data_IF_068455169678
#
_entry.id   IF_068455169678
#
_cell.length_a   1.000
_cell.length_b   1.000
_cell.length_c   1.000
_cell.angle_alpha   90.00
_cell.angle_beta   90.00
_cell.angle_gamma   90.00
#
_symmetry.space_group_name_H-M   'P 1'
#
loop_
_entity.id
_entity.type
_entity.pdbx_description
1 polymer ?
#
# COMPACT_ATOMS: atom_id res chain seq x y z
N UNK A 1 6.87 -5.08 26.90
CA UNK A 1 8.28 -5.18 26.40
C UNK A 1 8.75 -5.14 25.00
N UNK A 2 9.55 -3.93 25.21
CA UNK A 2 9.99 -3.77 23.11
C UNK A 2 10.66 -5.06 22.99
N UNK A 3 10.63 -5.84 21.66
CA UNK A 3 11.24 -6.33 21.14
C UNK A 3 12.71 -6.15 20.71
N UNK A 4 13.60 -6.30 21.60
CA UNK A 4 14.89 -6.04 21.12
C UNK A 4 15.61 -7.09 20.32
N UNK A 5 15.78 -6.12 19.23
CA UNK A 5 16.32 -7.00 17.95
C UNK A 5 17.35 -7.23 17.33
N UNK A 6 18.44 -8.35 17.62
CA UNK A 6 19.44 -8.85 17.04
C UNK A 6 20.14 -8.03 15.90
N UNK A 7 21.23 -7.80 15.62
CA UNK A 7 21.36 -7.13 14.49
C UNK A 7 22.15 -8.56 13.50
N UNK A 8 22.34 -7.91 12.06
CA UNK A 8 22.00 -9.56 10.99
C UNK A 8 23.32 -10.60 11.48
N UNK A 9 24.27 -9.16 11.93
CA UNK A 9 25.78 -10.66 12.06
C UNK A 9 25.41 -11.58 13.46
N UNK A 10 24.55 -10.87 14.41
CA UNK A 10 24.66 -12.04 15.49
C UNK A 10 23.57 -13.11 15.31
N UNK A 11 22.30 -12.76 14.16
CA UNK A 11 21.66 -13.94 13.70
C UNK A 11 22.41 -15.08 12.75
N UNK A 12 23.24 -14.37 11.80
CA UNK A 12 24.23 -15.22 10.93
C UNK A 12 25.18 -16.03 12.18
N UNK A 13 25.51 -15.91 12.71
CA UNK A 13 26.18 -16.09 14.21
C UNK A 13 25.45 -17.39 15.06
N UNK A 14 24.47 -16.83 15.29
CA UNK A 14 23.50 -17.97 16.21
C UNK A 14 22.79 -19.14 15.13
N UNK A 15 22.44 -18.79 13.82
CA UNK A 15 22.26 -19.91 12.83
C UNK A 15 23.37 -21.00 12.31
N UNK A 16 24.62 -20.09 12.50
CA UNK A 16 26.30 -20.89 11.98
C UNK A 16 26.17 -21.68 13.23
N UNK A 17 26.38 -21.40 14.64
CA UNK A 17 26.57 -22.10 15.88
C UNK A 17 25.61 -23.42 16.19
N UNK A 18 24.66 -22.93 16.05
CA UNK A 18 23.37 -23.86 15.86
C UNK A 18 23.69 -25.10 15.18
N UNK A 19 23.70 -25.00 13.95
CA UNK A 19 24.44 -26.01 12.64
C UNK A 19 25.24 -26.60 13.99
N UNK A 20 26.84 -25.88 13.92
CA UNK A 20 27.58 -26.26 14.50
C UNK A 20 27.40 -27.77 15.64
N UNK A 21 26.62 -26.77 16.29
CA UNK A 21 26.11 -28.21 17.52
C UNK A 21 25.03 -29.03 16.90
N UNK A 22 25.12 -29.72 15.97
CA UNK A 22 24.01 -30.00 15.16
C UNK A 22 22.58 -30.52 15.30
N UNK A 23 22.25 -28.78 15.56
CA UNK A 23 20.47 -28.49 16.34
C UNK A 23 20.13 -28.49 17.29
N UNK A 24 21.33 -28.97 18.50
CA UNK A 24 21.44 -28.53 19.37
C UNK A 24 21.28 -26.95 20.45
N UNK A 25 20.10 -26.40 20.45
CA UNK A 25 19.63 -25.31 20.92
C UNK A 25 20.54 -24.58 21.67
N UNK A 26 20.27 -25.65 23.10
CA UNK A 26 20.52 -25.29 24.23
C UNK A 26 22.31 -25.32 24.04
N UNK A 27 23.29 -26.20 23.27
CA UNK A 27 24.64 -26.25 23.08
C UNK A 27 24.92 -25.31 22.03
N UNK A 28 24.36 -25.15 21.42
CA UNK A 28 24.45 -23.37 20.53
C UNK A 28 24.74 -22.72 21.50
N UNK A 29 23.32 -22.19 22.60
CA UNK A 29 23.27 -20.63 23.50
C UNK A 29 24.57 -20.61 23.90
N UNK A 30 25.32 -21.92 25.01
CA UNK A 30 26.43 -22.00 25.46
C UNK A 30 27.08 -21.80 24.63
N UNK A 31 27.72 -22.32 23.79
CA UNK A 31 28.80 -22.16 22.69
C UNK A 31 29.05 -20.33 22.38
N UNK A 32 27.50 -20.01 22.53
CA UNK A 32 27.38 -18.66 21.26
C UNK A 32 28.11 -17.30 22.56
N UNK A 33 27.67 -18.14 24.15
CA UNK A 33 27.94 -17.23 25.16
C UNK A 33 29.46 -17.44 25.47
N UNK A 34 30.11 -18.13 25.38
CA UNK A 34 31.56 -18.49 25.40
C UNK A 34 32.73 -18.24 24.36
N UNK A 35 31.96 -18.14 23.09
CA UNK A 35 32.77 -17.39 21.76
C UNK A 35 32.49 -15.90 22.07
N UNK A 36 31.46 -15.37 22.67
CA UNK A 36 31.18 -13.71 22.45
C UNK A 36 30.78 -13.35 23.69
N UNK A 37 31.92 -13.45 24.56
CA UNK A 37 31.87 -12.70 26.11
C UNK A 37 30.99 -11.52 26.90
N UNK A 38 31.31 -10.94 26.17
CA UNK A 38 30.59 -9.60 25.76
C UNK A 38 29.82 -8.86 24.91
N UNK A 39 29.23 -10.24 24.60
CA UNK A 39 27.24 -9.64 23.58
C UNK A 39 26.33 -10.11 24.53
N UNK A 40 25.48 -9.80 23.69
CA UNK A 40 24.17 -10.58 24.71
C UNK A 40 24.03 -11.72 24.33
N UNK A 41 23.54 -11.97 25.65
CA UNK A 41 23.04 -13.68 25.28
C UNK A 41 21.83 -14.05 25.01
N UNK A 42 21.64 -14.66 24.01
CA UNK A 42 20.03 -15.22 23.39
C UNK A 42 19.58 -16.16 23.95
N UNK A 43 18.18 -16.34 24.31
CA UNK A 43 17.60 -17.65 24.71
C UNK A 43 17.26 -18.50 23.77
N UNK A 44 17.80 -19.95 24.02
CA UNK A 44 18.07 -20.92 23.22
C UNK A 44 17.25 -20.88 22.32
N UNK A 45 15.37 -20.52 22.58
CA UNK A 45 14.59 -20.02 21.76
C UNK A 45 15.18 -19.20 20.38
N UNK A 46 15.77 -18.29 20.49
CA UNK A 46 15.94 -17.26 19.46
C UNK A 46 16.94 -18.65 18.20
N UNK A 47 17.58 -19.21 19.15
CA UNK A 47 18.48 -20.42 17.70
C UNK A 47 17.85 -20.88 16.35
N UNK A 48 16.47 -21.19 17.55
CA UNK A 48 15.45 -22.59 16.48
C UNK A 48 14.76 -21.30 15.97
N UNK A 49 14.42 -20.41 16.40
CA UNK A 49 13.50 -19.02 15.52
C UNK A 49 14.06 -18.51 14.30
N UNK A 50 15.83 -18.24 14.72
CA UNK A 50 16.59 -17.97 13.89
C UNK A 50 16.91 -19.07 12.30
N UNK A 51 16.70 -20.49 12.85
CA UNK A 51 17.68 -21.81 11.27
C UNK A 51 15.67 -21.73 11.16
N UNK A 52 14.51 -21.90 11.91
CA UNK A 52 13.20 -21.87 11.14
C UNK A 52 12.87 -20.79 10.09
N UNK A 53 12.92 -19.67 10.40
CA UNK A 53 13.16 -18.14 9.47
C UNK A 53 14.17 -18.81 8.09
N UNK A 54 15.18 -18.97 7.99
CA UNK A 54 15.95 -19.60 6.93
C UNK A 54 15.58 -20.70 6.30
N UNK A 55 14.71 -21.42 7.00
CA UNK A 55 14.28 -22.26 6.23
C UNK A 55 12.63 -22.38 5.62
N UNK A 56 12.26 -21.44 6.03
CA UNK A 56 10.93 -20.43 5.60
C UNK A 56 11.46 -19.57 4.05
N UNK A 57 12.52 -19.47 4.40
CA UNK A 57 12.85 -18.00 3.09
C UNK A 57 12.70 -16.91 3.93
N UNK A 58 12.38 -16.60 5.31
CA UNK A 58 12.67 -15.54 5.80
C UNK A 58 13.85 -15.08 6.13
N UNK A 59 13.76 -13.21 7.00
CA UNK A 59 15.13 -12.77 7.42
C UNK A 59 14.65 -12.54 8.79
N UNK A 60 15.66 -13.30 9.70
CA UNK A 60 15.26 -13.03 11.42
C UNK A 60 15.56 -11.29 11.56
N UNK A 61 14.91 -10.83 12.54
CA UNK A 61 14.75 -9.34 12.81
C UNK A 61 14.00 -8.41 11.91
N UNK A 62 13.89 -8.59 10.76
CA UNK A 62 13.01 -8.14 10.23
C UNK A 62 11.52 -8.51 10.55
N UNK A 63 10.85 -8.52 11.75
CA UNK A 63 9.46 -8.03 11.84
C UNK A 63 8.68 -7.39 10.73
N UNK A 64 8.37 -8.35 9.74
CA UNK A 64 7.37 -7.91 8.68
C UNK A 64 7.51 -6.15 8.20
N UNK A 65 8.72 -5.62 7.90
CA UNK A 65 8.42 -4.35 7.83
C UNK A 65 8.00 -4.37 6.18
N UNK A 66 7.77 -5.58 5.64
CA UNK A 66 6.61 -6.08 4.71
C UNK A 66 5.54 -5.48 5.34
N UNK A 67 4.38 -4.45 6.02
CA UNK A 67 3.23 -4.49 6.13
C UNK A 67 2.80 -5.49 6.84
N UNK A 68 3.09 -6.07 7.94
CA UNK A 68 1.72 -6.40 9.01
C UNK A 68 0.45 -6.23 8.22
N UNK A 69 0.20 -6.52 7.73
CA UNK A 69 -1.49 -5.90 7.41
C UNK A 69 -2.32 -5.84 8.77
N UNK A 70 -1.96 -5.52 9.45
CA UNK A 70 -2.35 -4.91 11.00
C UNK A 70 -4.16 -5.15 10.75
N UNK A 71 -4.42 -6.00 11.80
CA UNK A 71 -5.61 -6.71 11.81
C UNK A 71 -6.36 -6.51 10.29
N UNK A 72 -6.57 -7.55 9.60
CA UNK A 72 -7.30 -7.23 8.74
C UNK A 72 -9.08 -6.60 8.50
N UNK A 73 -8.89 -5.23 8.12
CA UNK A 73 -10.06 -4.81 7.73
C UNK A 73 -11.31 -5.41 7.14
N UNK A 74 -12.17 -5.74 8.26
CA UNK A 74 -13.52 -6.67 8.09
C UNK A 74 -13.76 -6.58 6.51
N UNK A 75 -13.35 -7.75 5.71
CA UNK A 75 -14.20 -7.68 4.67
C UNK A 75 -15.12 -6.62 4.23
N UNK A 76 -16.75 -7.22 5.12
CA UNK A 76 -17.69 -6.49 4.91
C UNK A 76 -17.43 -4.96 5.01
N UNK A 77 -17.07 -3.99 6.14
CA UNK A 77 -17.00 -2.78 5.99
C UNK A 77 -15.68 -2.19 4.71
N UNK A 78 -15.13 -2.78 3.98
CA UNK A 78 -14.66 -2.46 2.87
C UNK A 78 -15.53 -2.23 1.72
N UNK A 79 -16.45 -2.80 1.53
CA UNK A 79 -17.35 -3.44 0.60
C UNK A 79 -18.13 -2.59 0.26
N UNK A 80 -18.49 -2.52 1.80
CA UNK A 80 -19.65 -1.34 1.95
C UNK A 80 -19.46 0.27 2.03
N UNK A 81 -18.12 0.22 2.56
CA UNK A 81 -17.64 1.81 1.40
C UNK A 81 -17.37 2.13 0.53
N UNK A 82 -17.25 1.02 -0.64
CA UNK A 82 -16.66 1.48 -1.65
C UNK A 82 -18.15 1.53 -2.52
N UNK A 83 -18.76 0.35 -2.19
CA UNK A 83 -20.44 0.91 -3.21
C UNK A 83 -20.81 1.84 -2.56
N UNK A 84 -21.00 2.57 -1.60
CA UNK A 84 -21.69 3.79 -1.19
C UNK A 84 -20.83 5.25 -2.18
N UNK A 85 -19.53 4.93 -2.05
CA UNK A 85 -19.22 6.05 -2.99
C UNK A 85 -19.06 5.81 -4.61
N UNK A 86 -19.42 4.68 -4.86
CA UNK A 86 -19.75 3.77 -6.43
C UNK A 86 -21.49 5.09 -6.60
N UNK A 87 -22.05 4.14 -5.75
CA UNK A 87 -24.06 4.96 -5.76
C UNK A 87 -23.53 6.62 -6.29
N UNK A 88 -22.96 7.36 -4.80
CA UNK A 88 -22.81 8.50 -4.84
C UNK A 88 -21.46 9.30 -4.73
N UNK A 89 -20.43 9.23 -5.83
CA UNK A 89 -19.82 9.96 -5.41
C UNK A 89 -19.13 10.93 -4.64
N UNK A 90 -20.37 11.95 -4.19
CA UNK A 90 -19.92 13.12 -3.04
C UNK A 90 -20.55 13.03 -1.83
N UNK A 91 -20.56 12.00 -1.86
CA UNK A 91 -21.02 11.46 -0.30
C UNK A 91 -19.48 11.68 0.38
N UNK A 92 -19.88 12.30 2.02
CA UNK A 92 -18.68 12.37 2.39
C UNK A 92 -18.75 11.39 3.50
N UNK A 93 -17.09 11.24 3.77
CA UNK A 93 -16.60 10.53 4.97
C UNK A 93 -16.98 10.45 6.31
N UNK A 94 -17.77 11.43 6.65
CA UNK A 94 -18.58 11.42 8.00
C UNK A 94 -19.95 10.74 7.79
N UNK A 95 -20.57 10.90 6.63
CA UNK A 95 -21.78 10.29 6.45
C UNK A 95 -21.68 8.98 5.85
N UNK A 96 -20.84 8.94 5.17
CA UNK A 96 -20.86 7.08 5.49
C UNK A 96 -20.58 6.36 6.33
N UNK A 97 -19.98 6.70 7.52
CA UNK A 97 -19.29 6.48 8.94
C UNK A 97 -21.01 6.60 9.44
N UNK A 98 -21.54 7.49 9.66
CA UNK A 98 -22.71 8.24 10.22
C UNK A 98 -23.72 6.74 9.88
N UNK A 99 -24.15 6.67 8.41
CA UNK A 99 -25.08 5.69 7.76
C UNK A 99 -24.94 4.76 8.21
N UNK A 100 -23.39 3.51 8.02
CA UNK A 100 -22.81 2.33 8.13
C UNK A 100 -22.37 2.15 9.79
N UNK A 101 -22.36 3.17 10.65
CA UNK A 101 -22.00 2.44 11.70
C UNK A 101 -20.48 2.03 11.56
N UNK A 102 -19.94 2.40 10.77
CA UNK A 102 -18.47 2.33 10.49
C UNK A 102 -17.51 3.33 11.02
N UNK A 103 -16.49 3.43 12.22
CA UNK A 103 -16.02 4.50 12.50
C UNK A 103 -15.22 5.62 11.25
N UNK A 104 -15.57 6.87 11.64
CA UNK A 104 -14.75 7.58 10.26
C UNK A 104 -12.88 7.70 9.73
N UNK A 105 -12.46 6.92 10.41
CA UNK A 105 -11.07 6.72 10.13
C UNK A 105 -10.60 5.09 9.63
N UNK A 106 -11.77 4.41 9.87
CA UNK A 106 -11.66 3.00 9.01
C UNK A 106 -12.27 3.76 7.68
N UNK A 107 -13.71 4.47 7.49
CA UNK A 107 -13.91 4.75 6.10
C UNK A 107 -12.69 5.68 5.41
N UNK A 108 -11.74 6.34 5.98
CA UNK A 108 -11.25 7.34 5.24
C UNK A 108 -9.77 6.31 5.08
N UNK A 109 -9.13 5.37 6.20
CA UNK A 109 -8.05 4.52 5.63
C UNK A 109 -8.27 3.47 4.30
N UNK A 110 -9.84 3.07 4.43
CA UNK A 110 -10.08 2.46 3.39
C UNK A 110 -9.89 3.00 1.78
N UNK A 111 -10.59 4.43 1.83
CA UNK A 111 -10.33 4.83 0.94
C UNK A 111 -8.72 5.38 0.18
N UNK A 112 -7.94 5.89 1.02
CA UNK A 112 -7.05 6.08 1.15
C UNK A 112 -5.99 4.76 0.27
N UNK A 113 -6.55 3.64 1.17
CA UNK A 113 -5.70 2.57 0.44
C UNK A 113 -5.82 1.86 -0.99
N UNK A 114 -7.04 2.44 -1.27
CA UNK A 114 -7.98 1.81 -2.57
C UNK A 114 -7.97 3.32 -3.29
N UNK A 115 -6.42 3.84 -3.04
CA UNK A 115 -6.39 5.16 -3.99
C UNK A 115 -7.42 5.89 -4.46
N UNK A 116 -8.59 6.27 -3.56
CA UNK A 116 -10.24 7.15 -4.14
C UNK A 116 -9.12 8.66 -3.51
N UNK A 117 -9.60 9.44 -4.54
CA UNK A 117 -8.31 11.14 -4.26
C UNK A 117 -10.35 11.99 -4.29
N UNK A 118 -10.54 12.69 -3.06
CA UNK A 118 -11.57 13.69 -3.54
C UNK A 118 -11.46 14.72 -4.55
N UNK A 119 -12.44 14.81 -5.56
CA UNK A 119 -12.44 15.56 -6.93
C UNK A 119 -13.53 16.33 -6.93
N UNK A 120 -12.84 17.98 -6.63
CA UNK A 120 -13.79 19.04 -6.47
C UNK A 120 -14.55 19.58 -8.45
N UNK A 121 -15.78 19.03 -8.52
CA UNK A 121 -15.87 19.36 -9.71
C UNK A 121 -16.78 20.80 -9.63
N UNK A 122 -15.52 21.25 -10.67
CA UNK A 122 -15.49 23.24 -10.54
C UNK A 122 -16.26 23.28 -12.13
N UNK A 123 -17.54 24.06 -12.14
CA UNK A 123 -18.27 24.66 -13.01
C UNK A 123 -17.92 25.46 -13.84
N UNK A 124 -16.84 25.39 -14.82
CA UNK A 124 -16.22 26.67 -15.22
C UNK A 124 -16.89 27.14 -16.98
N UNK A 125 -18.30 26.59 -17.14
CA UNK A 125 -18.99 27.52 -18.48
C UNK A 125 -20.45 26.48 -17.85
N UNK A 126 -21.40 27.35 -18.17
CA UNK A 126 -22.88 27.03 -18.21
C UNK A 126 -23.07 26.15 -19.58
N UNK A 127 -23.01 25.06 -19.85
CA UNK A 127 -23.31 24.41 -21.20
C UNK A 127 -24.94 24.50 -21.21
N UNK A 128 -25.18 24.44 -21.87
CA UNK A 128 -26.44 24.48 -22.51
C UNK A 128 -27.01 22.85 -23.29
N UNK A 129 -28.24 22.98 -23.69
CA UNK A 129 -28.73 21.28 -23.67
C UNK A 129 -28.10 21.32 -25.67
N UNK A 130 -27.90 22.37 -26.26
CA UNK A 130 -27.66 22.82 -27.57
C UNK A 130 -26.22 22.23 -27.83
N UNK A 131 -25.64 22.58 -27.01
CA UNK A 131 -23.68 23.08 -26.64
C UNK A 131 -23.12 21.54 -27.16
N UNK A 132 -23.88 20.27 -26.50
CA UNK A 132 -23.74 19.03 -26.46
C UNK A 132 -23.29 18.49 -27.34
N UNK A 133 -24.58 18.75 -28.40
CA UNK A 133 -24.37 17.99 -29.88
C UNK A 133 -23.74 18.64 -31.02
N UNK A 134 -23.43 20.24 -30.58
CA UNK A 134 -22.12 20.96 -31.19
C UNK A 134 -20.90 20.32 -30.85
N UNK A 135 -20.82 20.38 -29.69
CA UNK A 135 -19.20 19.94 -29.06
C UNK A 135 -18.87 18.49 -29.76
N UNK A 136 -20.06 17.71 -29.94
CA UNK A 136 -19.71 16.27 -30.24
C UNK A 136 -19.00 16.19 -31.51
N UNK A 137 -19.87 17.04 -32.79
CA UNK A 137 -19.70 17.31 -33.87
C UNK A 137 -18.28 17.69 -34.56
N UNK A 138 -17.99 19.02 -33.82
CA UNK A 138 -16.69 19.44 -33.81
C UNK A 138 -16.00 18.65 -33.29
N UNK A 139 -15.73 17.85 -31.87
CA UNK A 139 -14.78 16.41 -31.63
C UNK A 139 -14.73 15.64 -33.01
N UNK A 140 -15.61 15.16 -33.49
CA UNK A 140 -15.40 14.19 -34.64
C UNK A 140 -15.13 14.70 -35.59
N UNK A 141 -15.01 15.43 -35.99
CA UNK A 141 -14.66 16.20 -37.47
C UNK A 141 -13.04 16.61 -36.98
N UNK A 142 -13.09 17.15 -35.74
CA UNK A 142 -11.40 17.02 -35.52
C UNK A 142 -10.63 15.70 -35.99
N UNK A 143 -10.80 14.89 -34.89
CA UNK A 143 -10.86 13.39 -35.03
C UNK A 143 -10.59 12.92 -36.56
N UNK A 144 -11.65 12.85 -37.30
CA UNK A 144 -11.23 12.91 -38.60
C UNK A 144 -10.47 13.88 -39.88
N UNK A 145 -10.31 15.24 -39.31
CA UNK A 145 -9.24 15.65 -39.54
C UNK A 145 -7.75 15.51 -39.46
N UNK A 146 -7.20 14.68 -37.84
CA UNK A 146 -6.29 14.21 -37.71
C UNK A 146 -5.66 12.51 -38.43
N UNK A 147 -7.10 11.95 -38.56
CA UNK A 147 -6.88 10.41 -39.78
C UNK A 147 -6.40 11.09 -40.58
N UNK A 148 -7.13 11.95 -41.77
CA UNK A 148 -6.73 12.47 -43.01
C UNK A 148 -5.03 13.21 -43.10
N UNK A 149 -4.70 13.95 -41.72
CA UNK A 149 -3.62 14.27 -42.07
C UNK A 149 -3.07 14.94 -39.97
N UNK A 150 -1.66 14.13 -40.17
CA UNK A 150 -1.60 14.01 -39.13
C UNK A 150 -0.70 15.54 -38.39
N UNK A 151 -0.27 15.92 -39.18
CA UNK A 151 -0.22 17.47 -38.87
C UNK A 151 -1.14 18.70 -38.92
N UNK A 152 -2.49 18.47 -38.72
CA UNK A 152 -3.94 19.47 -39.32
C UNK A 152 -3.49 20.79 -38.24
N UNK A 153 -3.03 19.71 -36.69
CA UNK A 153 -3.20 20.93 -35.74
C UNK A 153 -2.07 21.56 -35.19
N UNK A 154 -0.89 21.75 -35.86
CA UNK A 154 0.15 22.55 -35.73
C UNK A 154 0.45 23.21 -36.64
N UNK A 155 -0.83 23.08 -37.37
CA UNK A 155 -1.09 24.33 -38.65
C UNK A 155 -2.03 25.50 -38.48
N UNK A 156 -2.53 25.18 -37.25
CA UNK A 156 -3.82 25.92 -36.91
C UNK A 156 -2.82 26.96 -35.67
N UNK A 157 -3.42 28.26 -36.52
CA UNK A 157 -3.08 28.82 -35.30
C UNK A 157 -4.21 29.31 -33.87
N UNK A 158 -4.25 29.56 -32.94
CA UNK A 158 -5.22 29.71 -32.24
C UNK A 158 -4.70 30.91 -31.63
N UNK A 159 -6.20 31.90 -31.36
CA UNK A 159 -6.12 32.91 -30.66
C UNK A 159 -7.67 33.31 -29.36
N UNK A 160 -7.25 33.83 -28.40
CA UNK A 160 -8.42 34.08 -27.49
C UNK A 160 -8.43 35.56 -27.10
N UNK A 161 -9.55 36.27 -26.72
CA UNK A 161 -9.47 37.23 -26.30
C UNK A 161 -9.39 37.19 -25.00
N UNK A 162 -8.25 38.06 -24.02
CA UNK A 162 -8.57 38.19 -22.73
C UNK A 162 -9.35 39.35 -21.93
#
# INVERSE_FOLDING_TARGET
MPRVQYSAQEYCNMHFLYGECGGNASAAAALYRERYPNARHPDYRVFIRVHSCYLEGRIPGRGLGGTSEGRPLLIDAQDIVLNKVAEDSTISVRDIARREGIAKSTVHRILKRRKFHPYHVTRVQTLQPRDFAARVTFCRLMLDKIEEDSEFFDRILWSDES
#
